data_IF_422418375920
#
_entry.id   IF_422418375920
#
_cell.length_a   1.000
_cell.length_b   1.000
_cell.length_c   1.000
_cell.angle_alpha   90.00
_cell.angle_beta   90.00
_cell.angle_gamma   90.00
#
_symmetry.space_group_name_H-M   'P 1'
#
loop_
_entity.id
_entity.type
_entity.pdbx_description
1 polymer ?
#
# COMPACT_ATOMS: atom_id res chain seq x y z
N UNK A 1 7.85 28.56 -8.51
CA UNK A 1 7.96 28.31 -6.78
C UNK A 1 8.54 26.65 -7.01
N UNK A 2 10.24 26.77 -6.80
CA UNK A 2 10.52 25.78 -7.01
C UNK A 2 10.55 24.34 -5.84
N UNK A 3 9.94 23.39 -6.80
CA UNK A 3 10.14 22.27 -5.77
C UNK A 3 11.48 22.46 -4.36
N UNK A 4 11.34 21.66 -3.13
CA UNK A 4 12.63 21.53 -2.73
C UNK A 4 13.41 20.55 -3.47
N UNK A 5 14.69 20.38 -4.25
CA UNK A 5 15.19 19.43 -5.17
C UNK A 5 16.18 18.49 -3.98
N UNK A 6 16.18 18.92 -2.69
CA UNK A 6 16.46 18.18 -1.62
C UNK A 6 15.20 17.36 -0.89
N UNK A 7 14.02 17.62 -1.28
CA UNK A 7 12.92 16.66 -0.65
C UNK A 7 13.19 15.17 -0.07
N UNK A 8 14.10 14.45 -1.26
CA UNK A 8 14.35 12.81 -1.63
C UNK A 8 15.91 12.77 -0.18
N UNK A 9 16.25 13.72 0.01
CA UNK A 9 17.71 13.35 0.79
C UNK A 9 16.99 13.73 2.10
N UNK A 10 15.98 14.17 2.61
CA UNK A 10 15.44 14.05 4.03
C UNK A 10 15.06 12.12 4.19
N UNK A 11 15.42 12.05 5.85
CA UNK A 11 15.37 10.56 6.14
C UNK A 11 13.92 10.45 6.10
N UNK A 12 13.35 8.88 6.01
CA UNK A 12 12.57 8.35 6.20
C UNK A 12 12.10 8.19 8.22
N UNK A 13 11.00 7.89 8.62
CA UNK A 13 11.02 7.94 10.02
C UNK A 13 10.15 6.66 10.37
N UNK A 14 10.71 6.14 10.76
CA UNK A 14 10.31 4.65 10.98
C UNK A 14 9.51 4.39 12.68
N UNK A 15 8.74 4.05 13.08
CA UNK A 15 8.03 4.09 14.03
C UNK A 15 7.74 2.55 14.26
N UNK A 16 8.58 1.79 15.54
CA UNK A 16 8.26 0.81 16.32
C UNK A 16 7.68 0.93 17.52
N UNK A 17 6.65 0.32 18.05
CA UNK A 17 5.48 0.31 18.55
C UNK A 17 5.98 -0.44 19.54
N UNK A 18 6.56 -0.26 21.05
CA UNK A 18 7.11 -0.74 22.49
C UNK A 18 5.56 -1.29 23.25
N UNK A 19 5.55 -2.98 23.53
CA UNK A 19 4.79 -3.34 24.38
C UNK A 19 3.32 -3.05 23.62
N UNK A 20 2.22 -3.47 24.47
CA UNK A 20 0.45 -3.33 24.18
C UNK A 20 -0.21 -1.74 23.57
N UNK A 21 -0.32 -1.32 22.64
CA UNK A 21 -0.81 -0.51 22.06
C UNK A 21 -2.14 -0.34 22.31
N UNK A 22 -2.41 -1.75 22.58
CA UNK A 22 -4.80 -2.19 22.46
C UNK A 22 -4.89 -2.40 20.99
N UNK A 23 -6.35 -2.32 20.50
CA UNK A 23 -6.63 -2.86 19.40
C UNK A 23 -6.92 -1.20 18.87
N UNK A 24 -6.43 -0.89 17.55
CA UNK A 24 -6.49 0.16 16.39
C UNK A 24 -5.83 0.15 15.42
N UNK A 25 -6.09 1.23 14.79
CA UNK A 25 -5.14 1.27 13.43
C UNK A 25 -4.48 2.90 13.02
N UNK A 26 -3.81 2.52 12.20
CA UNK A 26 -2.62 4.02 11.42
C UNK A 26 -3.80 4.43 10.21
N UNK A 27 -3.95 6.15 10.76
CA UNK A 27 -4.17 7.04 10.22
C UNK A 27 -3.21 7.56 9.24
N UNK A 28 -3.66 7.40 8.04
CA UNK A 28 -3.45 9.03 7.32
C UNK A 28 -4.18 9.42 6.80
N UNK A 29 -3.68 11.38 7.42
CA UNK A 29 -4.54 11.80 6.97
C UNK A 29 -3.69 13.02 5.94
N UNK A 30 -4.65 13.05 4.63
CA UNK A 30 -4.27 13.93 3.99
C UNK A 30 -5.19 15.44 3.35
N UNK A 31 -4.91 16.45 3.14
CA UNK A 31 -5.53 17.39 2.38
C UNK A 31 -5.18 17.86 1.57
N UNK A 32 -6.04 18.02 0.71
CA UNK A 32 -5.59 18.33 -0.18
C UNK A 32 -5.29 19.74 -0.69
N UNK A 33 -4.40 19.90 -1.25
CA UNK A 33 -3.90 21.45 -1.13
C UNK A 33 -2.81 21.91 -2.48
N UNK A 34 -2.93 22.83 -3.22
CA UNK A 34 -1.79 23.24 -3.99
C UNK A 34 -0.69 24.10 -3.54
N UNK A 35 -0.63 24.59 -2.87
CA UNK A 35 0.21 25.19 -1.65
C UNK A 35 1.52 24.29 -1.13
N UNK A 36 2.25 24.28 -1.16
CA UNK A 36 3.34 23.64 -0.33
C UNK A 36 3.68 24.21 0.82
N UNK A 37 3.12 25.16 1.25
CA UNK A 37 3.42 26.23 2.66
C UNK A 37 2.14 25.25 3.66
N UNK A 38 1.36 24.61 3.57
CA UNK A 38 0.45 23.85 4.34
C UNK A 38 1.28 22.87 4.65
N UNK A 39 1.70 22.26 6.46
CA UNK A 39 1.29 21.22 6.48
C UNK A 39 -0.10 20.24 6.44
N UNK A 40 0.12 19.46 5.34
CA UNK A 40 -0.84 18.83 4.48
C UNK A 40 -0.83 17.33 5.22
N UNK A 41 -0.56 16.69 5.49
CA UNK A 41 -0.25 15.35 5.20
C UNK A 41 0.39 14.75 6.62
N UNK A 42 -0.44 13.89 7.93
CA UNK A 42 -0.35 13.66 8.92
C UNK A 42 -0.20 12.06 9.21
N UNK A 43 0.08 10.96 9.76
CA UNK A 43 0.06 9.83 9.88
C UNK A 43 -0.15 9.93 11.81
N UNK A 44 -0.93 9.02 12.26
CA UNK A 44 -1.60 8.98 13.80
C UNK A 44 -1.94 7.14 14.07
N UNK A 45 -1.65 6.89 14.99
CA UNK A 45 -1.96 5.66 15.23
C UNK A 45 -3.51 6.42 16.10
N UNK A 46 -4.80 5.55 16.07
CA UNK A 46 -5.75 5.72 16.21
C UNK A 46 -6.44 4.30 17.15
N UNK A 47 -6.85 4.30 18.56
CA UNK A 47 -6.94 3.79 19.17
C UNK A 47 -8.31 3.04 18.85
N UNK A 48 -8.75 1.94 18.39
CA UNK A 48 -10.91 1.68 18.25
C UNK A 48 -11.59 1.88 19.60
N UNK A 49 -10.65 2.19 20.70
CA UNK A 49 -11.21 2.34 22.37
C UNK A 49 -10.55 3.65 22.68
N UNK A 50 -11.09 4.96 22.15
CA UNK A 50 -10.42 6.07 22.96
C UNK A 50 -10.41 6.53 23.67
N UNK A 51 -9.73 7.38 24.78
CA UNK A 51 -9.25 7.30 25.49
C UNK A 51 -10.38 8.76 25.94
N UNK A 52 -11.40 8.68 27.40
CA UNK A 52 -11.89 9.39 27.56
C UNK A 52 -11.31 10.57 28.39
N UNK A 53 -12.10 11.90 28.81
CA UNK A 53 -11.46 12.80 29.53
C UNK A 53 -11.47 12.38 31.33
N UNK A 54 -10.13 12.74 31.54
CA UNK A 54 -9.19 12.16 32.69
C UNK A 54 -8.77 10.46 32.50
N UNK A 55 -9.00 9.85 31.61
CA UNK A 55 -7.75 8.83 31.29
C UNK A 55 -6.47 9.43 30.81
N UNK A 56 -5.86 8.36 31.13
CA UNK A 56 -4.37 8.23 30.85
C UNK A 56 -3.90 7.14 29.83
N UNK A 57 -3.48 7.15 28.53
CA UNK A 57 -2.76 6.85 27.69
C UNK A 57 -1.52 6.52 27.66
N UNK A 58 -0.90 5.69 28.01
CA UNK A 58 0.48 5.58 27.83
C UNK A 58 1.14 4.37 26.85
N UNK A 59 1.70 5.19 26.13
CA UNK A 59 2.70 4.29 24.84
C UNK A 59 3.97 4.83 24.86
N UNK A 60 4.78 3.57 24.80
CA UNK A 60 5.99 3.60 24.40
C UNK A 60 6.67 2.92 23.22
N UNK A 61 7.45 3.88 22.41
CA UNK A 61 8.09 3.38 20.87
C UNK A 61 9.64 3.85 20.62
N UNK A 62 9.54 3.42 19.37
CA UNK A 62 10.87 3.49 19.13
C UNK A 62 11.13 4.25 17.91
N UNK A 63 12.36 5.28 17.79
CA UNK A 63 12.04 6.25 16.46
C UNK A 63 13.43 5.58 15.38
N UNK A 64 13.33 5.21 14.27
CA UNK A 64 14.46 5.21 13.28
C UNK A 64 14.38 6.01 12.38
N UNK A 65 15.71 7.35 12.34
CA UNK A 65 15.44 8.02 11.33
C UNK A 65 16.47 7.08 10.09
N UNK A 66 15.99 6.75 9.14
CA UNK A 66 16.90 5.92 8.14
C UNK A 66 16.49 6.87 6.65
N UNK A 67 17.19 6.76 5.65
CA UNK A 67 17.53 6.69 4.46
C UNK A 67 16.79 5.05 3.68
N UNK A 68 17.32 4.35 4.18
CA UNK A 68 17.11 2.98 3.95
C UNK A 68 15.56 1.84 4.85
N UNK A 69 15.41 0.97 4.38
CA UNK A 69 14.71 0.11 4.92
C UNK A 69 15.50 -0.36 6.52
N UNK A 70 14.29 0.33 7.70
CA UNK A 70 14.67 -0.04 8.96
C UNK A 70 14.93 -1.84 9.30
N UNK A 71 15.49 -2.55 10.28
CA UNK A 71 16.05 -3.44 9.98
C UNK A 71 14.68 -4.24 10.90
N UNK A 72 14.62 -5.84 10.56
CA UNK A 72 13.52 -6.34 11.10
C UNK A 72 12.12 -5.89 10.80
N UNK A 73 12.09 -5.72 9.28
CA UNK A 73 10.49 -5.33 8.43
C UNK A 73 9.64 -6.81 8.83
N UNK A 74 8.90 -7.26 9.63
CA UNK A 74 8.43 -8.46 9.31
C UNK A 74 7.70 -9.58 8.35
N UNK A 75 7.59 -8.32 7.28
CA UNK A 75 6.80 -9.17 6.27
C UNK A 75 7.01 -8.67 5.12
N UNK A 76 7.02 -9.00 3.97
CA UNK A 76 6.94 -8.91 2.66
C UNK A 76 6.48 -7.36 2.24
N UNK A 77 6.74 -6.42 0.83
CA UNK A 77 6.74 -5.34 0.36
C UNK A 77 6.20 -5.20 -0.76
N UNK A 78 5.33 -3.83 -0.86
CA UNK A 78 5.31 -3.73 -2.47
C UNK A 78 6.65 -3.03 -3.05
N UNK A 79 7.15 -3.70 -3.89
CA UNK A 79 8.14 -3.39 -4.76
C UNK A 79 8.04 -1.96 -6.12
N UNK A 80 6.69 -2.53 -6.83
CA UNK A 80 6.72 -1.65 -7.78
C UNK A 80 5.01 -2.03 -8.19
N UNK A 81 4.30 -0.74 -8.56
CA UNK A 81 2.95 -1.04 -9.20
C UNK A 81 2.80 0.06 -10.48
N UNK A 82 2.50 -0.90 -11.48
CA UNK A 82 1.66 -0.79 -12.76
C UNK A 82 0.77 -0.79 -12.95
N UNK A 83 0.12 0.49 -13.78
CA UNK A 83 -1.34 0.55 -13.98
C UNK A 83 -0.90 0.99 -15.48
N UNK A 84 -2.66 0.02 -16.32
CA UNK A 84 -2.61 0.19 -17.24
C UNK A 84 -4.22 0.09 -17.53
N UNK A 85 -4.49 1.36 -18.25
CA UNK A 85 -5.64 1.06 -18.74
C UNK A 85 -6.12 0.53 -20.20
N UNK A 86 -7.08 -0.18 -20.35
CA UNK A 86 -6.92 -1.27 -21.04
C UNK A 86 -8.07 -0.51 -22.66
N UNK A 87 -7.53 -0.32 -23.47
CA UNK A 87 -7.78 -0.32 -24.96
C UNK A 87 -8.64 0.78 -25.07
N UNK A 88 -8.47 1.70 -24.49
CA UNK A 88 -9.56 3.12 -24.38
C UNK A 88 -10.86 2.78 -23.68
N UNK A 89 -11.26 1.90 -22.94
CA UNK A 89 -12.31 1.45 -21.97
C UNK A 89 -11.85 2.54 -20.95
N UNK A 90 -12.83 3.28 -20.76
CA UNK A 90 -12.25 4.67 -19.41
C UNK A 90 -12.67 3.71 -18.22
N UNK A 91 -13.85 2.35 -18.03
CA UNK A 91 -14.04 1.91 -16.59
C UNK A 91 -12.93 0.33 -16.66
N UNK A 92 -11.94 0.26 -17.49
CA UNK A 92 -11.25 -0.98 -17.54
C UNK A 92 -9.72 -1.05 -17.08
N UNK A 93 -9.60 -1.65 -15.92
CA UNK A 93 -8.23 -1.31 -15.37
C UNK A 93 -7.25 -2.71 -14.71
N UNK A 94 -5.95 -2.48 -15.45
CA UNK A 94 -5.53 -4.04 -15.21
C UNK A 94 -4.10 -3.88 -14.59
N UNK A 95 -4.19 -3.67 -12.95
CA UNK A 95 -2.74 -3.87 -12.29
C UNK A 95 -1.45 -4.78 -12.41
N UNK A 96 -0.35 -4.70 -12.01
CA UNK A 96 0.63 -5.82 -11.75
C UNK A 96 1.10 -4.88 -10.73
N UNK A 97 1.36 -5.26 -9.76
CA UNK A 97 1.85 -5.57 -8.57
C UNK A 97 2.79 -6.26 -8.03
N UNK A 98 3.84 -6.61 -8.14
CA UNK A 98 5.00 -6.84 -7.56
C UNK A 98 6.07 -6.64 -6.19
N UNK A 99 5.70 -7.66 -5.49
CA UNK A 99 5.93 -8.12 -4.00
C UNK A 99 7.46 -8.41 -3.63
N UNK A 100 8.57 -8.34 -3.25
CA UNK A 100 8.98 -8.65 -2.35
C UNK A 100 8.76 -9.57 -0.92
N UNK A 101 9.35 -10.71 -0.81
CA UNK A 101 8.85 -11.14 -0.20
C UNK A 101 9.48 -11.39 1.21
N UNK A 102 8.76 -11.64 2.43
CA UNK A 102 9.51 -11.30 3.75
C UNK A 102 10.82 -12.31 3.63
N UNK A 103 12.33 -12.05 4.05
CA UNK A 103 13.47 -12.62 3.85
C UNK A 103 13.64 -14.07 3.72
N UNK A 104 13.92 -14.60 2.35
CA UNK A 104 13.91 -15.69 2.04
C UNK A 104 15.24 -16.51 2.04
N UNK A 105 14.52 -17.75 2.67
CA UNK A 105 16.15 -18.61 3.08
C UNK A 105 15.86 -19.27 1.07
N UNK A 106 14.88 -19.06 0.52
CA UNK A 106 15.23 -19.97 -1.23
C UNK A 106 14.83 -18.67 -2.52
N UNK A 107 15.86 -19.05 -2.98
CA UNK A 107 15.40 -18.22 -4.60
C UNK A 107 13.97 -18.31 -4.91
N UNK A 108 13.10 -17.11 -5.30
CA UNK A 108 12.34 -17.45 -6.56
C UNK A 108 12.59 -17.69 -7.66
N UNK A 109 11.91 -18.45 -8.67
CA UNK A 109 11.95 -19.61 -10.10
C UNK A 109 10.89 -19.53 -10.43
N UNK A 110 10.49 -20.11 -11.46
CA UNK A 110 9.79 -20.42 -12.61
C UNK A 110 8.79 -21.50 -11.61
N UNK A 111 9.41 -22.38 -11.32
CA UNK A 111 8.74 -23.37 -10.64
C UNK A 111 8.20 -23.30 -9.08
N UNK A 112 8.77 -22.18 -8.60
CA UNK A 112 8.32 -21.73 -6.78
C UNK A 112 6.68 -21.82 -7.00
N UNK A 113 6.13 -22.30 -6.00
CA UNK A 113 4.70 -22.39 -5.68
C UNK A 113 3.83 -20.43 -5.43
N UNK A 114 3.05 -20.66 -6.09
CA UNK A 114 2.67 -18.96 -5.58
C UNK A 114 2.17 -18.74 -4.47
N UNK A 115 2.48 -17.96 -3.78
CA UNK A 115 1.14 -17.52 -2.52
C UNK A 115 -0.06 -17.07 -3.05
N UNK A 116 -1.41 -17.29 -2.26
CA UNK A 116 -2.34 -16.63 -2.37
C UNK A 116 -2.57 -15.35 -2.65
N UNK A 117 -3.59 -14.69 -3.27
CA UNK A 117 -3.31 -12.53 -3.22
C UNK A 117 -5.25 -13.20 -2.32
N UNK A 118 -5.32 -11.98 -1.42
CA UNK A 118 -6.06 -11.49 -1.36
C UNK A 118 -6.90 -10.18 -1.93
N UNK A 119 -8.08 -9.87 -2.60
CA UNK A 119 -8.00 -8.65 -3.37
C UNK A 119 -9.48 -8.15 -2.76
N UNK A 120 -9.46 -7.04 -2.45
CA UNK A 120 -10.50 -6.24 -2.17
C UNK A 120 -10.88 -5.52 -2.82
N UNK A 121 -12.26 -4.96 -3.54
CA UNK A 121 -13.11 -4.61 -4.81
C UNK A 121 -13.76 -4.14 -3.87
N UNK A 122 -14.12 -2.66 -3.81
CA UNK A 122 -15.14 -2.55 -3.29
C UNK A 122 -16.86 -2.43 -4.43
N UNK A 123 -18.09 -2.29 -3.86
CA UNK A 123 -19.08 -2.58 -5.02
C UNK A 123 -19.09 -1.64 -6.11
N UNK A 124 -18.15 -0.49 -6.08
CA UNK A 124 -18.26 0.51 -7.45
C UNK A 124 -17.70 -0.84 -8.66
N UNK A 125 -16.62 -1.27 -7.98
CA UNK A 125 -15.78 -2.29 -9.04
C UNK A 125 -16.21 -3.69 -9.01
N UNK A 126 -15.89 -4.74 -10.01
CA UNK A 126 -15.81 -6.27 -10.34
C UNK A 126 -14.32 -6.62 -10.83
N UNK A 127 -14.25 -7.05 -9.87
CA UNK A 127 -12.82 -8.15 -10.22
C UNK A 127 -13.07 -9.12 -11.13
N UNK A 128 -12.27 -8.98 -12.23
CA UNK A 128 -12.44 -10.57 -13.45
C UNK A 128 -11.29 -11.33 -13.51
N UNK A 129 -10.26 -10.84 -13.31
CA UNK A 129 -9.13 -11.61 -13.19
C UNK A 129 -8.37 -11.36 -12.77
N UNK A 130 -7.64 -12.59 -11.98
CA UNK A 130 -6.26 -12.58 -11.00
C UNK A 130 -5.80 -13.83 -10.98
N UNK A 131 -4.52 -13.53 -10.89
CA UNK A 131 -3.25 -14.45 -10.63
C UNK A 131 -1.92 -14.20 -10.26
N UNK A 132 -1.24 -14.85 -9.72
CA UNK A 132 -0.01 -14.48 -8.81
C UNK A 132 0.68 -15.26 -9.85
N UNK A 133 1.89 -15.13 -9.72
CA UNK A 133 3.05 -15.70 -10.65
C UNK A 133 4.80 -15.05 -10.60
N UNK A 134 6.03 -16.09 -10.59
CA UNK A 134 7.15 -15.72 -10.17
C UNK A 134 7.74 -14.91 -10.85
N UNK A 135 8.07 -13.95 -10.30
CA UNK A 135 9.35 -13.21 -11.39
C UNK A 135 11.04 -13.24 -11.09
N UNK A 136 11.31 -13.99 -11.48
CA UNK A 136 12.58 -14.49 -11.19
C UNK A 136 13.88 -13.30 -11.09
N UNK A 137 13.73 -13.26 -12.29
CA UNK A 137 14.76 -11.59 -12.48
C UNK A 137 14.75 -10.79 -11.48
N UNK A 138 13.60 -10.71 -10.62
CA UNK A 138 13.56 -9.54 -9.50
C UNK A 138 13.33 -9.87 -8.01
N UNK A 139 13.76 -11.35 -8.20
CA UNK A 139 12.82 -11.67 -7.19
C UNK A 139 11.91 -12.03 -6.29
N UNK A 140 11.10 -11.63 -6.83
CA UNK A 140 9.61 -10.62 -6.57
C UNK A 140 7.95 -12.04 -7.05
N UNK A 141 6.94 -11.85 -6.19
CA UNK A 141 6.01 -11.82 -6.60
C UNK A 141 5.01 -11.23 -7.64
N UNK A 142 5.14 -11.46 -8.95
CA UNK A 142 4.13 -10.96 -9.35
C UNK A 142 2.39 -11.16 -9.52
N UNK A 143 1.58 -10.22 -8.89
CA UNK A 143 0.13 -10.08 -8.80
C UNK A 143 -0.51 -9.41 -10.05
N UNK A 144 -1.28 -9.90 -10.48
CA UNK A 144 -1.98 -9.24 -11.50
C UNK A 144 -3.37 -9.25 -11.61
N UNK A 145 -4.18 -8.55 -11.94
CA UNK A 145 -5.57 -8.49 -11.65
C UNK A 145 -6.09 -7.61 -12.76
N UNK A 146 -7.49 -7.61 -12.70
CA UNK A 146 -8.37 -6.68 -13.69
C UNK A 146 -9.55 -6.51 -12.85
N UNK A 147 -9.77 -4.83 -13.14
CA UNK A 147 -11.36 -4.56 -12.43
C UNK A 147 -11.53 -4.27 -13.49
N UNK A 148 -13.32 -4.05 -13.34
CA UNK A 148 -14.02 -3.08 -14.20
C UNK A 148 -14.15 -2.16 -13.32
N UNK A 149 -14.38 -0.88 -13.26
CA UNK A 149 -15.77 0.27 -12.58
C UNK A 149 -16.97 -0.29 -13.31
N UNK A 150 -18.00 -0.17 -12.38
CA UNK A 150 -19.55 0.20 -12.60
C UNK A 150 -19.52 2.00 -12.70
N UNK A 151 -19.16 2.68 -12.31
CA UNK A 151 -18.71 4.69 -12.54
C UNK A 151 -17.46 4.69 -12.65
N UNK A 152 -16.84 5.02 -13.13
CA UNK A 152 -15.38 5.57 -13.45
C UNK A 152 -15.06 7.12 -13.24
N UNK A 153 -16.11 7.52 -12.64
CA UNK A 153 -16.00 9.22 -12.36
C UNK A 153 -16.41 8.84 -10.75
N UNK A 154 -16.45 7.49 -10.23
CA UNK A 154 -16.06 7.64 -8.35
C UNK A 154 -15.46 7.15 -8.18
N UNK A 155 -14.34 8.14 -7.12
CA UNK A 155 -12.95 7.65 -6.42
C UNK A 155 -13.21 5.88 -5.90
N UNK A 156 -12.74 5.19 -6.28
CA UNK A 156 -12.67 3.42 -5.64
C UNK A 156 -11.09 3.13 -4.99
N UNK A 157 -11.81 2.85 -3.97
CA UNK A 157 -10.12 2.49 -3.36
C UNK A 157 -10.27 0.65 -3.30
N UNK A 158 -8.82 0.13 -3.73
CA UNK A 158 -8.44 -0.86 -4.19
C UNK A 158 -7.51 -1.59 -2.89
N UNK A 159 -7.45 -2.72 -2.24
CA UNK A 159 -6.28 -3.07 -1.81
C UNK A 159 -6.39 -4.84 -2.26
N UNK A 160 -4.87 -4.75 -1.62
CA UNK A 160 -4.18 -6.43 -2.01
C UNK A 160 -3.46 -6.68 -0.95
N UNK A 161 -3.27 -7.83 -0.92
CA UNK A 161 -1.52 -8.80 -0.18
C UNK A 161 -1.95 -9.98 -0.58
N UNK A 162 -0.87 -10.57 -0.19
CA UNK A 162 0.00 -11.90 -0.45
C UNK A 162 -0.59 -12.81 0.89
N UNK A 163 -0.68 -13.92 0.72
CA UNK A 163 -0.63 -14.68 1.99
C UNK A 163 -0.47 -16.69 1.85
N UNK A 164 -0.42 -17.12 2.77
CA UNK A 164 0.05 -18.59 2.35
C UNK A 164 -0.61 -19.03 3.57
N UNK A 165 -0.85 -20.52 3.59
CA UNK A 165 -1.12 -21.37 4.91
C UNK A 165 -0.70 -20.84 6.35
N UNK A 166 0.23 -20.09 6.69
CA UNK A 166 0.37 -19.29 7.77
C UNK A 166 -0.14 -18.01 7.90
N UNK A 167 -1.00 -17.63 6.87
CA UNK A 167 -1.28 -16.07 6.75
C UNK A 167 -0.65 -15.20 6.39
N UNK A 168 -1.18 -13.87 6.36
CA UNK A 168 -0.61 -12.65 5.78
C UNK A 168 1.01 -12.46 5.25
N UNK A 169 1.43 -12.56 4.13
CA UNK A 169 3.06 -12.36 3.88
C UNK A 169 3.42 -11.26 3.37
N UNK A 170 2.95 -9.96 3.01
CA UNK A 170 3.06 -9.03 2.52
C UNK A 170 2.19 -7.73 3.53
N UNK A 171 2.93 -6.77 3.19
CA UNK A 171 1.82 -5.18 3.73
C UNK A 171 0.72 -5.48 2.73
N UNK A 172 -0.53 -4.89 2.93
CA UNK A 172 -1.38 -4.38 2.57
C UNK A 172 -0.89 -3.32 1.51
N UNK A 173 -1.07 -3.46 0.17
CA UNK A 173 -1.25 -2.22 -0.92
C UNK A 173 -2.76 -1.75 -1.31
N UNK A 174 -2.16 -0.57 -0.99
CA UNK A 174 -4.06 0.27 -1.29
C UNK A 174 -3.81 1.36 -2.33
N UNK A 175 -4.83 1.53 -2.92
CA UNK A 175 -4.92 2.39 -4.36
C UNK A 175 -6.21 2.96 -5.02
N UNK A 176 -5.88 4.18 -4.40
CA UNK A 176 -7.19 4.57 -5.25
C UNK A 176 -7.49 4.98 -6.50
N UNK A 177 -8.30 4.84 -7.27
CA UNK A 177 -8.53 5.13 -8.79
C UNK A 177 -9.07 6.70 -8.78
N UNK A 178 -9.07 7.48 -8.80
CA UNK A 178 -9.23 8.68 -9.46
C UNK A 178 -9.90 9.23 -10.51
N UNK A 179 -11.37 9.45 -10.66
CA UNK A 179 -11.64 10.13 -12.15
C UNK A 179 -10.41 11.11 -12.74
N UNK A 180 -9.85 10.20 -13.70
CA UNK A 180 -8.82 11.12 -14.60
C UNK A 180 -9.82 12.28 -15.45
N UNK A 181 -9.03 13.66 -15.15
CA UNK A 181 -10.34 14.90 -15.99
C UNK A 181 -9.71 14.08 -17.46
N UNK A 182 -11.03 15.14 -18.48
CA UNK A 182 -10.90 14.58 -19.72
C UNK A 182 -9.43 15.28 -20.24
N UNK A 183 -9.14 14.77 -21.05
CA UNK A 183 -8.36 15.41 -21.32
C UNK A 183 -8.36 16.96 -22.09
N UNK A 184 -7.37 17.64 -22.16
CA UNK A 184 -8.19 19.02 -23.01
C UNK A 184 -7.52 19.27 -24.89
N UNK A 185 -8.92 19.05 -25.56
CA UNK A 185 -9.19 18.48 -26.79
C UNK A 185 -8.52 19.42 -27.67
#
# INVERSE_FOLDING_TARGET
>A
MGNDPTSYLRPSLWVEPKGDWGKGHVVLWHIPTTNEYADNIVAFWAPDDPPRGGDTLDVAYRLYWTSEEPPGHPGGRVFSTHLLNLYGDDDLYRFLIDFIPPSQKKAITKESSPPRATIVVPQNGTLLENYVKANPDQQTWRLVFVVRLADPQKPTDLQCFLEDGQGRRTETWKYTLVPQAPLPK
#
